data_IF_661922538140
#
_entry.id   IF_661922538140
#
_cell.length_a   1.000
_cell.length_b   1.000
_cell.length_c   1.000
_cell.angle_alpha   90.00
_cell.angle_beta   90.00
_cell.angle_gamma   90.00
#
_symmetry.space_group_name_H-M   'P 1'
#
loop_
_entity.id
_entity.type
_entity.pdbx_description
1 polymer ?
#
# COMPACT_ATOMS: atom_id res chain seq x y z
N UNK A 1 23.54 -11.61 17.74
CA UNK A 1 22.75 -10.46 17.30
C UNK A 1 23.07 -10.05 15.40
N UNK A 2 22.04 -9.35 15.19
CA UNK A 2 22.18 -9.28 13.37
C UNK A 2 21.69 -7.27 13.36
N UNK A 3 22.48 -6.59 12.16
CA UNK A 3 21.80 -5.02 12.36
C UNK A 3 22.26 -5.01 10.92
N UNK A 4 21.14 -4.00 9.89
CA UNK A 4 20.70 -4.32 9.01
C UNK A 4 20.33 -2.65 8.63
N UNK A 5 20.65 -1.86 7.27
CA UNK A 5 19.73 -0.82 7.02
C UNK A 5 18.58 -0.92 6.46
N UNK A 6 17.42 -0.28 6.69
CA UNK A 6 16.35 -0.42 5.97
C UNK A 6 15.74 1.43 5.77
N UNK A 7 15.84 1.84 4.02
CA UNK A 7 15.68 2.69 3.94
C UNK A 7 16.39 3.86 5.09
N UNK A 8 15.69 4.90 5.54
CA UNK A 8 16.34 5.68 6.51
C UNK A 8 16.49 4.82 8.18
N UNK A 9 16.08 3.82 8.34
CA UNK A 9 16.05 2.87 9.42
C UNK A 9 17.28 2.42 9.78
N UNK A 10 18.07 2.41 10.52
CA UNK A 10 18.72 1.30 11.32
C UNK A 10 18.05 0.35 12.01
N UNK A 11 18.63 -1.35 12.02
CA UNK A 11 17.55 -1.78 12.51
C UNK A 11 18.00 -3.31 12.62
N UNK A 12 17.72 -3.58 13.86
CA UNK A 12 18.88 -4.55 14.76
C UNK A 12 17.83 -5.64 15.68
N UNK A 13 18.32 -6.74 15.56
CA UNK A 13 18.04 -8.42 15.74
C UNK A 13 18.63 -8.84 17.00
N UNK A 14 18.01 -8.80 18.82
CA UNK A 14 18.42 -8.71 19.61
C UNK A 14 18.70 -10.31 19.30
N UNK A 15 19.38 -10.44 20.57
CA UNK A 15 19.58 -12.25 21.11
C UNK A 15 17.99 -12.66 21.15
N UNK A 16 17.73 -12.29 22.29
CA UNK A 16 16.07 -12.45 22.93
C UNK A 16 15.01 -12.33 21.96
N UNK A 17 15.16 -11.62 20.29
CA UNK A 17 14.29 -12.10 19.58
C UNK A 17 13.24 -10.78 19.29
N UNK A 18 14.03 -9.71 19.81
CA UNK A 18 13.24 -8.16 20.14
C UNK A 18 14.16 -7.23 18.68
N UNK A 19 13.25 -6.94 17.94
CA UNK A 19 13.57 -5.93 16.96
C UNK A 19 13.51 -4.88 16.81
N UNK A 20 14.59 -3.94 16.96
CA UNK A 20 14.72 -2.87 17.44
C UNK A 20 15.13 -1.68 15.95
N UNK A 21 14.06 -0.91 15.80
CA UNK A 21 14.16 -0.16 14.43
C UNK A 21 14.03 1.40 15.12
N UNK A 22 15.61 1.96 14.99
CA UNK A 22 15.74 3.67 15.14
C UNK A 22 16.27 4.07 13.81
N UNK A 23 15.54 5.64 13.96
CA UNK A 23 15.30 6.56 12.42
C UNK A 23 16.65 7.51 13.36
N UNK A 24 17.26 8.17 12.31
CA UNK A 24 18.29 9.21 12.32
C UNK A 24 17.71 10.16 13.37
N UNK A 25 16.95 10.32 13.64
CA UNK A 25 15.85 11.43 13.66
C UNK A 25 15.79 11.53 15.82
N UNK A 26 15.95 9.95 16.05
CA UNK A 26 16.22 9.51 17.44
C UNK A 26 15.01 8.56 17.80
N UNK A 27 14.01 8.66 16.62
CA UNK A 27 13.08 8.04 16.88
C UNK A 27 13.09 6.10 16.97
N UNK A 28 12.38 5.66 18.16
CA UNK A 28 13.19 4.10 18.35
C UNK A 28 11.45 2.87 18.42
N UNK A 29 11.68 2.09 18.02
CA UNK A 29 10.66 1.20 17.59
C UNK A 29 11.30 0.17 18.78
N UNK A 30 11.02 -0.40 19.79
CA UNK A 30 11.04 -1.82 20.22
C UNK A 30 10.06 -2.95 19.75
N UNK A 31 9.86 -3.68 18.82
CA UNK A 31 9.22 -4.72 18.47
C UNK A 31 9.38 -6.34 19.53
N UNK A 32 8.51 -6.34 19.78
CA UNK A 32 8.38 -8.03 20.40
C UNK A 32 8.01 -8.86 18.99
N UNK A 33 8.24 -10.06 19.00
CA UNK A 33 8.36 -11.26 18.11
C UNK A 33 6.91 -11.10 17.45
N UNK A 34 6.11 -11.18 18.27
CA UNK A 34 4.85 -11.12 18.44
C UNK A 34 4.14 -9.96 17.36
N UNK A 35 4.36 -8.88 17.90
CA UNK A 35 4.15 -7.31 17.07
C UNK A 35 4.93 -7.37 15.48
N UNK A 36 6.39 -8.13 15.59
CA UNK A 36 6.80 -8.25 14.77
C UNK A 36 6.46 -9.02 12.99
N UNK A 37 5.83 -9.56 13.65
CA UNK A 37 5.00 -11.07 12.54
C UNK A 37 3.74 -9.66 12.35
N UNK A 38 2.76 -9.47 13.72
CA UNK A 38 1.99 -8.93 13.16
C UNK A 38 2.35 -7.29 12.11
N UNK A 39 3.13 -6.83 12.29
CA UNK A 39 3.74 -5.63 11.59
C UNK A 39 3.81 -6.29 9.75
N UNK A 40 4.93 -7.52 9.65
CA UNK A 40 4.78 -8.23 8.14
C UNK A 40 3.86 -8.27 7.29
N UNK A 41 2.70 -8.74 8.49
CA UNK A 41 1.27 -9.13 7.86
C UNK A 41 0.96 -7.66 7.74
N UNK A 42 1.46 -6.96 8.17
CA UNK A 42 0.33 -5.51 7.69
C UNK A 42 1.02 -4.97 6.38
N UNK A 43 2.28 -5.02 6.45
CA UNK A 43 2.90 -4.83 5.58
C UNK A 43 2.73 -5.35 4.21
N UNK A 44 2.28 -6.98 4.33
CA UNK A 44 1.79 -7.53 3.37
C UNK A 44 0.94 -6.99 2.47
N UNK A 45 -0.21 -6.84 3.71
CA UNK A 45 -1.45 -6.41 2.54
C UNK A 45 -1.24 -4.71 2.51
N UNK A 46 -0.60 -4.15 3.07
CA UNK A 46 -0.20 -2.87 2.71
C UNK A 46 0.48 -2.61 1.27
N UNK A 47 1.33 -3.48 0.75
CA UNK A 47 1.62 -3.68 -0.57
C UNK A 47 0.79 -4.03 -1.37
N UNK A 48 -0.17 -5.12 -1.37
CA UNK A 48 -1.13 -5.21 -2.31
C UNK A 48 -1.97 -3.98 -2.41
N UNK A 49 -2.23 -3.33 -1.53
CA UNK A 49 -3.08 -1.79 -1.81
C UNK A 49 -2.35 -0.84 -2.50
N UNK A 50 -1.40 -0.85 -2.07
CA UNK A 50 0.20 -0.18 -3.28
C UNK A 50 0.15 -0.57 -4.32
N UNK A 51 -0.08 -1.92 -4.82
CA UNK A 51 0.30 -2.64 -6.40
C UNK A 51 -1.20 -2.51 -7.06
N UNK A 52 -2.20 -2.06 -6.31
CA UNK A 52 -3.65 -1.95 -6.79
C UNK A 52 -3.82 -0.65 -7.64
N UNK A 53 -3.04 0.00 -6.92
CA UNK A 53 -3.32 1.85 -7.34
C UNK A 53 -2.01 1.93 -7.83
N UNK A 54 -1.21 1.22 -8.17
CA UNK A 54 0.14 1.72 -9.45
C UNK A 54 -0.76 0.96 -10.27
N UNK A 55 -1.43 -0.25 -10.66
CA UNK A 55 -2.01 -0.39 -11.87
C UNK A 55 -3.15 0.11 -12.56
N UNK A 56 -4.22 0.72 -11.20
CA UNK A 56 -5.26 1.30 -11.73
C UNK A 56 -4.92 2.75 -12.38
N UNK A 57 -3.90 3.26 -11.91
CA UNK A 57 -2.90 4.69 -12.19
C UNK A 57 -2.17 4.32 -13.48
N UNK A 58 -1.70 3.44 -14.00
CA UNK A 58 -1.15 2.90 -15.33
C UNK A 58 -2.54 2.65 -16.20
N UNK A 59 -3.69 1.93 -15.98
CA UNK A 59 -4.71 2.05 -16.31
C UNK A 59 -5.90 3.00 -16.86
N UNK A 60 -5.16 4.31 -16.40
CA UNK A 60 -6.00 5.92 -16.81
C UNK A 60 -5.04 6.20 -17.76
N UNK A 61 -3.94 5.67 -18.41
CA UNK A 61 -3.20 5.99 -19.49
C UNK A 61 -3.78 4.74 -20.72
N UNK A 62 -4.49 4.26 -20.51
CA UNK A 62 -5.27 3.69 -21.83
C UNK A 62 -5.73 4.45 -22.49
N UNK A 63 -5.46 5.12 -23.92
CA UNK A 63 -6.38 5.74 -24.91
C UNK A 63 -7.63 5.42 -25.10
N UNK A 64 -7.79 3.67 -25.09
CA UNK A 64 -9.03 2.88 -25.87
C UNK A 64 -9.79 2.89 -24.55
N UNK A 65 -9.83 3.35 -23.27
CA UNK A 65 -10.80 3.14 -22.34
C UNK A 65 -12.24 4.06 -22.97
N UNK A 66 -12.88 2.94 -23.67
CA UNK A 66 -14.03 3.14 -24.26
C UNK A 66 -15.51 4.07 -23.91
N UNK A 67 -15.37 5.54 -23.94
CA UNK A 67 -15.96 6.88 -23.77
C UNK A 67 -17.38 6.26 -23.64
N UNK A 68 -18.07 5.50 -22.58
CA UNK A 68 -19.33 5.11 -22.55
C UNK A 68 -20.17 6.45 -22.48
N UNK A 69 -20.98 6.67 -23.92
CA UNK A 69 -20.99 7.65 -24.14
C UNK A 69 -23.31 7.48 -23.98
N UNK A 70 -23.57 7.63 -22.59
CA UNK A 70 -24.54 7.90 -22.29
C UNK A 70 -25.60 8.19 -23.24
N UNK A 71 -26.23 7.43 -24.74
CA UNK A 71 -27.27 8.26 -25.30
C UNK A 71 -28.50 8.57 -24.77
N UNK A 72 -28.84 9.73 -24.21
CA UNK A 72 -29.83 9.87 -23.69
C UNK A 72 -30.89 9.50 -24.56
N UNK A 73 -32.28 8.64 -24.07
CA UNK A 73 -33.13 8.38 -24.80
C UNK A 73 -34.47 9.28 -24.52
N UNK A 74 -34.57 9.60 -25.82
CA UNK A 74 -35.38 10.87 -25.90
C UNK A 74 -36.84 10.10 -25.78
N UNK A 75 -36.96 9.62 -24.67
CA UNK A 75 -38.85 9.53 -24.76
C UNK A 75 -39.84 10.46 -25.82
N UNK A 76 -40.25 9.83 -27.28
CA UNK A 76 -40.80 10.77 -27.77
C UNK A 76 -42.52 9.82 -27.10
N UNK A 77 -43.13 10.33 -26.05
CA UNK A 77 -44.49 10.30 -25.41
C UNK A 77 -44.95 11.77 -25.70
N UNK A 78 -45.58 11.71 -27.39
CA UNK A 78 -46.68 13.27 -27.21
C UNK A 78 -47.44 12.45 -28.48
N UNK A 79 -48.66 12.10 -28.28
CA UNK A 79 -49.82 12.89 -28.60
C UNK A 79 -49.88 13.23 -29.99
N UNK A 80 -50.46 12.67 -30.86
CA UNK A 80 -51.56 13.35 -31.63
C UNK A 80 -52.91 12.34 -31.92
#
# INVERSE_FOLDING_TARGET
>A
MMDAIVGRYRVRLEEDGLLVLKHPSGICFDLTVEETLEFLDFISVYRKALLAIDQDENRDTDPELARIVVKEQVDQNGHS
#
